data_IF_532045270816
#
_entry.id   IF_532045270816
#
_cell.length_a   1.000
_cell.length_b   1.000
_cell.length_c   1.000
_cell.angle_alpha   90.00
_cell.angle_beta   90.00
_cell.angle_gamma   90.00
#
_symmetry.space_group_name_H-M   'P 1'
#
loop_
_entity.id
_entity.type
_entity.pdbx_description
1 polymer ?
#
# COMPACT_ATOMS: atom_id res chain seq x y z
N UNK A 1 8.40 -4.72 6.93
CA UNK A 1 8.87 -3.59 6.01
C UNK A 1 8.65 -3.79 4.64
N UNK A 2 8.89 -3.01 3.76
CA UNK A 2 8.81 -3.10 2.19
C UNK A 2 9.37 -3.39 1.07
N UNK A 3 9.98 -5.14 1.90
CA UNK A 3 10.26 -5.94 0.93
C UNK A 3 10.38 -6.94 1.33
N UNK A 4 8.93 -7.28 2.59
CA UNK A 4 9.41 -9.05 2.94
C UNK A 4 10.59 -9.82 3.64
N UNK A 5 11.84 -9.22 3.93
CA UNK A 5 12.84 -9.60 4.22
C UNK A 5 13.15 -10.33 5.66
N UNK A 6 11.96 -9.37 6.72
CA UNK A 6 11.36 -9.41 7.69
C UNK A 6 11.22 -10.65 8.11
N UNK A 7 10.27 -11.12 7.07
CA UNK A 7 9.67 -13.27 7.16
C UNK A 7 10.87 -13.80 8.42
N UNK A 8 10.01 -14.25 9.27
CA UNK A 8 10.50 -15.28 10.06
C UNK A 8 10.66 -16.97 9.71
N UNK A 9 10.12 -17.03 8.49
CA UNK A 9 9.74 -18.23 7.64
C UNK A 9 11.36 -17.82 6.31
N UNK A 10 11.68 -16.68 6.39
CA UNK A 10 12.42 -16.61 5.23
C UNK A 10 11.75 -15.68 3.98
N UNK A 11 12.58 -14.82 2.85
CA UNK A 11 12.31 -13.59 2.42
C UNK A 11 11.92 -14.60 0.97
N UNK A 12 10.56 -14.19 0.63
CA UNK A 12 9.64 -14.34 -0.51
C UNK A 12 10.72 -13.49 -1.50
N UNK A 13 10.95 -14.07 -2.39
CA UNK A 13 11.61 -13.62 -3.73
C UNK A 13 10.94 -12.82 -4.85
N UNK A 14 11.25 -12.01 -5.78
CA UNK A 14 10.87 -11.12 -6.79
C UNK A 14 10.27 -11.93 -8.53
N UNK A 15 9.58 -12.55 -8.96
CA UNK A 15 9.29 -13.41 -9.76
C UNK A 15 10.38 -12.81 -11.38
N UNK A 16 10.37 -11.82 -11.37
CA UNK A 16 11.55 -11.13 -12.37
C UNK A 16 12.10 -11.15 -12.61
N UNK A 17 13.00 -11.23 -10.71
CA UNK A 17 14.16 -11.15 -10.75
C UNK A 17 14.44 -11.74 -9.08
N UNK A 18 15.07 -12.97 -8.60
CA UNK A 18 15.63 -13.84 -7.70
C UNK A 18 15.86 -12.97 -7.07
N UNK A 19 17.16 -11.90 -7.05
CA UNK A 19 17.99 -10.97 -6.83
C UNK A 19 17.71 -9.67 -6.49
N UNK A 20 16.28 -9.45 -6.10
CA UNK A 20 15.86 -8.53 -5.85
C UNK A 20 13.82 -8.73 -4.86
N UNK A 21 13.84 -8.23 -4.31
CA UNK A 21 12.72 -7.82 -3.18
C UNK A 21 11.11 -8.04 -4.00
N UNK A 22 10.04 -8.65 -3.78
CA UNK A 22 8.93 -8.47 -4.08
C UNK A 22 7.97 -7.76 -3.68
N UNK A 23 8.55 -6.72 -2.96
CA UNK A 23 7.97 -5.56 -2.09
C UNK A 23 7.29 -6.05 -0.63
N UNK A 24 6.85 -5.20 0.14
CA UNK A 24 6.70 -5.45 1.18
C UNK A 24 4.65 -4.66 1.87
N UNK A 25 4.28 -5.08 2.56
CA UNK A 25 4.75 -6.22 3.91
C UNK A 25 3.74 -7.53 2.48
N UNK A 26 3.27 -7.90 1.70
CA UNK A 26 2.05 -8.50 1.22
C UNK A 26 2.67 -9.13 -0.29
N UNK A 27 4.35 -8.99 -0.19
CA UNK A 27 5.16 -9.62 -1.45
C UNK A 27 4.97 -10.90 -1.51
N UNK A 28 4.76 -12.31 -0.29
CA UNK A 28 4.33 -12.96 -1.00
C UNK A 28 3.20 -13.31 -1.51
N UNK A 29 1.96 -12.40 -1.75
CA UNK A 29 0.77 -12.42 -2.10
C UNK A 29 0.67 -11.89 -3.61
N UNK A 30 1.55 -10.80 -3.79
CA UNK A 30 2.28 -10.31 -5.24
C UNK A 30 3.08 -11.47 -6.09
N UNK A 31 3.60 -11.79 -5.47
CA UNK A 31 4.81 -12.83 -6.32
C UNK A 31 4.10 -14.06 -6.95
N UNK A 32 2.87 -14.72 -5.87
CA UNK A 32 2.64 -15.80 -6.08
C UNK A 32 1.48 -15.62 -7.37
N UNK A 33 0.96 -14.41 -7.52
CA UNK A 33 0.02 -14.19 -7.97
C UNK A 33 0.90 -13.79 -10.02
N UNK A 34 1.80 -12.85 -9.60
CA UNK A 34 2.79 -12.76 -10.91
C UNK A 34 3.38 -13.99 -11.65
N UNK A 35 4.25 -15.02 -10.58
CA UNK A 35 4.64 -16.22 -10.94
C UNK A 35 3.48 -17.05 -11.17
N UNK A 36 2.08 -16.86 -11.23
CA UNK A 36 1.38 -18.07 -11.81
C UNK A 36 0.92 -18.79 -10.87
N UNK A 37 1.48 -18.66 -9.36
CA UNK A 37 1.09 -20.10 -8.49
C UNK A 37 -0.68 -19.73 -8.37
N UNK A 38 -1.10 -18.56 -8.15
CA UNK A 38 -2.58 -18.71 -8.07
C UNK A 38 -3.14 -17.26 -8.96
N UNK A 39 -4.78 -17.32 -9.15
CA UNK A 39 -5.23 -16.50 -9.79
C UNK A 39 -5.37 -15.21 -8.91
N UNK A 40 -5.65 -15.40 -8.31
CA UNK A 40 -5.82 -14.07 -7.30
C UNK A 40 -5.18 -14.16 -5.80
N UNK A 41 -4.56 -13.09 -4.91
CA UNK A 41 -4.30 -13.55 -3.73
C UNK A 41 -4.92 -12.13 -2.87
N UNK A 42 -4.87 -12.36 -1.70
CA UNK A 42 -5.18 -11.05 -0.77
C UNK A 42 -4.39 -10.86 0.12
N UNK A 43 -3.90 -8.88 0.11
CA UNK A 43 -3.13 -8.78 1.22
C UNK A 43 -4.08 -8.25 1.82
N UNK A 44 -2.76 -7.30 3.03
CA UNK A 44 -3.50 -6.00 3.68
C UNK A 44 -2.19 -4.61 3.36
N UNK A 45 -2.79 -3.48 3.31
CA UNK A 45 -2.29 -2.34 3.01
C UNK A 45 -2.57 -1.36 4.51
N UNK A 46 -1.63 -1.30 5.22
CA UNK A 46 -0.86 -0.12 6.20
C UNK A 46 -0.38 1.35 5.63
N UNK A 47 0.41 1.17 4.85
CA UNK A 47 0.91 2.79 4.48
C UNK A 47 1.62 1.97 2.99
N UNK A 48 1.10 0.88 2.42
CA UNK A 48 1.58 0.66 0.63
C UNK A 48 1.70 -0.97 0.60
N UNK A 49 1.04 -1.39 1.47
CA UNK A 49 1.31 -2.98 1.69
C UNK A 49 1.09 -3.47 0.53
N UNK A 50 -0.02 -3.42 0.12
CA UNK A 50 -0.57 -4.05 -1.63
C UNK A 50 -0.51 -3.56 -2.87
N UNK A 51 -0.31 -2.18 -2.99
CA UNK A 51 0.10 -0.96 -3.72
C UNK A 51 1.72 -1.37 -4.69
N UNK A 52 2.62 -1.57 -3.44
CA UNK A 52 4.02 -1.11 -3.53
C UNK A 52 4.49 -2.77 -4.05
N UNK A 53 4.34 -3.72 -3.54
CA UNK A 53 4.12 -4.91 -4.20
C UNK A 53 3.93 -5.35 -5.46
N UNK A 54 2.42 -4.91 -5.80
CA UNK A 54 2.01 -4.82 -6.95
C UNK A 54 2.97 -4.58 -7.81
N UNK A 55 3.20 -2.92 -7.75
CA UNK A 55 3.68 -2.19 -8.69
C UNK A 55 5.22 -2.65 -8.83
N UNK A 56 5.69 -3.61 -7.89
CA UNK A 56 7.31 -4.07 -7.94
C UNK A 56 7.29 -5.80 -8.56
N UNK A 57 6.61 -6.60 -8.37
CA UNK A 57 5.57 -7.55 -9.55
C UNK A 57 5.05 -7.86 -10.95
N UNK A 58 4.59 -6.37 -10.89
CA UNK A 58 4.15 -6.30 -12.29
C UNK A 58 2.63 -7.06 -11.96
N UNK A 59 1.97 -6.27 -11.09
CA UNK A 59 0.64 -7.43 -11.12
C UNK A 59 -0.36 -6.01 -10.67
N UNK A 60 -1.78 -5.67 -10.92
CA UNK A 60 -2.38 -5.38 -10.34
C UNK A 60 -2.84 -5.29 -8.59
N UNK A 61 -2.89 -4.50 -7.80
CA UNK A 61 -2.77 -4.22 -6.42
C UNK A 61 -3.79 -3.26 -6.41
N UNK A 62 -5.05 -3.85 -5.52
CA UNK A 62 -5.94 -2.34 -4.56
C UNK A 62 -6.23 -2.72 -3.30
N UNK A 63 -6.11 -0.78 -2.62
CA UNK A 63 -6.66 -0.88 -1.46
C UNK A 63 -7.87 0.05 -1.65
N UNK A 64 -8.93 -0.99 -1.09
CA UNK A 64 -10.33 0.14 -1.31
C UNK A 64 -10.11 1.38 -0.02
N UNK A 65 -11.33 1.65 -0.37
CA UNK A 65 -11.40 2.60 1.11
C UNK A 65 -11.28 1.57 2.50
N UNK A 66 -10.76 2.98 3.12
CA UNK A 66 -10.52 2.41 4.77
C UNK A 66 -12.10 1.80 5.22
N UNK A 67 -12.17 1.33 5.82
CA UNK A 67 -13.87 0.31 6.48
C UNK A 67 -14.82 -0.21 4.75
N UNK A 68 -13.80 -0.04 3.46
CA UNK A 68 -14.49 -1.02 2.67
C UNK A 68 -14.98 -2.88 2.77
N UNK A 69 -13.69 -3.01 3.33
CA UNK A 69 -14.13 -4.44 3.59
C UNK A 69 -13.89 -4.25 5.17
N UNK A 70 -14.35 -5.40 5.54
CA UNK A 70 -14.05 -5.68 7.25
C UNK A 70 -12.31 -6.55 7.36
N UNK A 71 -12.43 -5.49 8.68
CA UNK A 71 -10.76 -6.35 8.97
C UNK A 71 -11.02 -6.73 10.22
N UNK A 72 -12.22 -7.87 10.63
CA UNK A 72 -12.72 -9.02 11.03
C UNK A 72 -11.73 -9.94 10.81
N UNK A 73 -11.23 -10.60 11.52
CA UNK A 73 -9.96 -11.78 11.40
C UNK A 73 -8.96 -10.95 11.09
N UNK A 74 -8.47 -10.02 10.28
CA UNK A 74 -7.29 -9.45 9.86
C UNK A 74 -6.21 -9.18 11.33
N UNK A 75 -5.08 -9.69 11.51
CA UNK A 75 -3.81 -9.45 13.02
C UNK A 75 -3.67 -8.12 12.16
N UNK A 76 -4.04 -7.10 13.39
CA UNK A 76 -4.17 -5.55 13.30
C UNK A 76 -2.84 -5.14 13.42
N UNK A 77 -2.05 -4.34 12.48
CA UNK A 77 -0.95 -3.43 12.86
C UNK A 77 -1.35 -2.16 12.95
N UNK A 78 -1.75 -1.36 12.23
CA UNK A 78 -1.98 -0.07 12.86
C UNK A 78 -4.09 -0.06 12.32
N UNK A 79 -4.51 -0.11 13.38
CA UNK A 79 -5.87 0.02 13.31
C UNK A 79 -6.64 0.58 12.73
N UNK A 80 -6.27 2.15 12.49
CA UNK A 80 -6.73 3.29 11.81
C UNK A 80 -6.67 3.61 10.50
N UNK A 81 -5.41 2.32 9.86
CA UNK A 81 -4.99 2.43 8.56
C UNK A 81 -4.99 1.15 7.85
N UNK A 82 -4.76 0.37 8.16
CA UNK A 82 -5.04 -1.11 7.86
C UNK A 82 -6.07 -1.22 6.73
N UNK A 83 -6.08 -1.87 5.93
CA UNK A 83 -7.24 -2.51 5.18
C UNK A 83 -6.61 -4.02 4.14
N UNK A 84 -7.91 -4.65 3.93
CA UNK A 84 -7.38 -5.87 2.76
C UNK A 84 -7.98 -5.11 1.88
N UNK A 85 -7.86 -6.00 0.64
CA UNK A 85 -7.29 -5.98 -0.62
C UNK A 85 -6.67 -6.91 -1.73
N UNK A 86 -7.36 -6.81 -2.95
CA UNK A 86 -6.82 -7.94 -4.00
C UNK A 86 -5.37 -7.28 -4.47
N UNK A 87 -4.46 -8.56 -5.03
CA UNK A 87 -3.82 -8.83 -5.75
C UNK A 87 -4.22 -9.85 -7.10
N UNK A 88 -4.30 -9.53 -8.00
CA UNK A 88 -4.93 -9.80 -9.65
C UNK A 88 -3.76 -9.78 -10.51
N UNK A 89 -4.29 -10.48 -11.95
CA UNK A 89 -3.77 -10.70 -12.98
C UNK A 89 -3.98 -9.38 -13.78
N UNK A 90 -5.21 -8.52 -13.96
CA UNK A 90 -6.35 -7.81 -13.89
C UNK A 90 -7.14 -7.40 -13.67
N UNK A 91 -7.62 -5.77 -13.76
CA UNK A 91 -8.36 -4.73 -13.29
C UNK A 91 -9.62 -5.54 -13.45
N UNK A 92 -10.09 -6.48 -13.73
CA UNK A 92 -11.25 -6.78 -14.13
C UNK A 92 -11.40 -7.70 -12.84
N UNK A 93 -10.51 -8.50 -12.82
CA UNK A 93 -10.41 -9.59 -11.97
C UNK A 93 -9.96 -9.07 -10.15
N UNK A 94 -9.43 -7.88 -10.47
CA UNK A 94 -9.39 -6.78 -8.81
C UNK A 94 -10.95 -6.59 -8.38
N UNK A 95 -11.88 -6.01 -9.57
CA UNK A 95 -12.76 -5.37 -9.45
C UNK A 95 -13.62 -6.45 -8.73
N UNK A 96 -13.90 -8.03 -9.71
CA UNK A 96 -14.55 -9.20 -8.98
C UNK A 96 -14.42 -9.20 -7.69
N UNK A 97 -13.22 -9.89 -6.87
CA UNK A 97 -12.61 -10.14 -5.52
C UNK A 97 -13.12 -9.06 -4.90
N UNK A 98 -12.48 -7.78 -4.97
CA UNK A 98 -13.37 -6.50 -4.19
C UNK A 98 -14.52 -6.42 -3.94
N UNK A 99 -15.62 -6.38 -5.07
CA UNK A 99 -17.34 -7.06 -4.92
C UNK A 99 -17.33 -8.23 -3.98
N UNK A 100 -16.71 -9.21 -3.85
CA UNK A 100 -17.16 -10.51 -2.92
C UNK A 100 -16.89 -10.23 -1.85
N UNK A 101 -15.35 -9.40 -1.29
CA UNK A 101 -14.84 -9.28 0.23
C UNK A 101 -15.62 -7.84 0.40
N UNK A 102 -15.84 -7.10 -0.16
CA UNK A 102 -16.43 -5.80 0.38
C UNK A 102 -17.70 -6.26 1.06
N UNK A 103 -18.20 -4.55 1.77
CA UNK A 103 -19.48 -4.61 2.82
C UNK A 103 -19.80 -5.05 4.39
N UNK A 104 -21.02 -4.32 4.60
CA UNK A 104 -20.82 -4.27 5.96
C UNK A 104 -20.68 -6.00 6.70
N UNK A 105 -19.77 -5.37 7.88
CA UNK A 105 -19.81 -6.76 8.79
C UNK A 105 -20.30 -5.90 10.32
N UNK A 106 -21.13 -6.67 11.08
CA UNK A 106 -21.47 -6.79 12.25
C UNK A 106 -20.79 -6.52 13.71
N UNK A 107 -19.56 -7.32 13.11
CA UNK A 107 -17.92 -7.63 14.23
C UNK A 107 -17.16 -6.87 13.92
N UNK A 108 -17.02 -5.93 12.84
CA UNK A 108 -16.37 -4.64 12.58
C UNK A 108 -17.09 -3.29 12.92
N UNK A 109 -17.09 -2.73 13.89
CA UNK A 109 -17.53 -1.68 14.22
C UNK A 109 -16.98 -0.17 13.50
N UNK A 110 -15.72 -0.97 12.66
CA UNK A 110 -15.12 0.37 11.62
C UNK A 110 -15.43 0.08 10.46
N UNK A 111 -16.19 -0.88 9.79
CA UNK A 111 -16.94 -1.27 8.71
C UNK A 111 -18.28 -0.12 8.20
N UNK A 112 -17.98 0.31 6.97
CA UNK A 112 -18.84 1.28 6.22
C UNK A 112 -20.14 0.75 6.41
N UNK A 113 -21.22 1.13 6.95
CA UNK A 113 -22.97 0.94 6.38
C UNK A 113 -22.97 1.48 5.22
N UNK A 114 -22.51 1.22 4.34
CA UNK A 114 -21.97 1.52 2.66
C UNK A 114 -22.18 0.23 1.57
N UNK A 115 -23.78 0.61 0.08
CA UNK A 115 -23.71 -0.52 -0.43
C UNK A 115 -22.45 -0.71 -0.69
N UNK A 116 -21.95 -1.97 -1.65
CA UNK A 116 -21.21 -2.51 -2.40
C UNK A 116 -21.92 -2.40 -3.67
N UNK A 117 -21.29 -1.60 -4.96
CA UNK A 117 -21.68 -1.36 -5.93
C UNK A 117 -21.50 -2.56 -7.29
N UNK A 118 -21.74 -2.55 -8.18
CA UNK A 118 -21.70 -3.67 -9.12
C UNK A 118 -20.22 -3.03 -9.55
N UNK A 119 -19.08 -3.37 -9.28
CA UNK A 119 -17.89 -3.31 -9.53
C UNK A 119 -17.53 -3.20 -11.11
N UNK A 120 -18.19 -4.28 -11.59
CA UNK A 120 -17.92 -4.52 -12.86
C UNK A 120 -18.82 -3.42 -14.08
N UNK A 121 -20.12 -3.72 -13.49
CA UNK A 121 -20.67 -2.03 -14.66
C UNK A 121 -19.90 -1.27 -15.12
N UNK A 122 -19.36 -0.76 -14.41
CA UNK A 122 -18.49 0.58 -13.89
C UNK A 122 -17.07 0.55 -15.67
N UNK A 123 -16.66 -1.26 -15.22
CA UNK A 123 -15.10 -0.85 -16.05
C UNK A 123 -15.53 -0.28 -17.18
N UNK A 124 -17.01 -0.70 -18.52
CA UNK A 124 -16.73 -0.76 -19.56
C UNK A 124 -17.39 0.72 -19.88
N UNK A 125 -17.43 1.80 -18.84
CA UNK A 125 -17.54 3.10 -19.25
C UNK A 125 -16.38 3.94 -19.70
N UNK A 126 -16.95 4.77 -20.34
CA UNK A 126 -15.65 5.54 -21.05
C UNK A 126 -15.08 6.67 -20.05
N UNK A 127 -14.07 6.82 -20.18
CA UNK A 127 -13.61 7.93 -19.48
C UNK A 127 -13.06 9.28 -20.22
N UNK A 128 -13.48 9.31 -21.14
CA UNK A 128 -13.42 11.01 -21.71
C UNK A 128 -14.13 12.04 -20.76
N UNK A 129 -13.89 12.79 -20.98
CA UNK A 129 -13.76 14.45 -20.55
C UNK A 129 -13.61 13.83 -18.17
N UNK A 130 -12.88 13.18 -17.97
CA UNK A 130 -12.94 13.07 -16.95
C UNK A 130 -11.75 13.66 -16.62
N UNK A 131 -11.25 14.67 -15.58
CA UNK A 131 -9.73 15.09 -14.71
C UNK A 131 -9.13 14.20 -14.37
N UNK A 132 -7.99 14.13 -14.53
CA UNK A 132 -6.78 13.35 -13.96
C UNK A 132 -5.66 14.14 -13.45
N UNK A 133 -5.49 14.24 -11.92
CA UNK A 133 -4.63 14.94 -11.36
C UNK A 133 -3.15 14.66 -11.05
N UNK A 134 -2.46 15.50 -11.72
CA UNK A 134 -0.96 14.49 -11.46
C UNK A 134 -0.77 15.81 -10.45
N UNK A 135 -0.01 15.28 -9.14
CA UNK A 135 0.32 15.97 -7.67
C UNK A 135 2.00 16.19 -7.91
N UNK A 136 2.08 17.99 -8.52
CA UNK A 136 3.44 17.96 -8.38
C UNK A 136 4.63 17.19 -7.20
N UNK A 137 4.62 17.39 -6.38
CA UNK A 137 5.34 16.48 -5.39
C UNK A 137 5.65 15.40 -5.67
N UNK A 138 4.51 14.17 -6.31
CA UNK A 138 5.51 13.34 -6.65
C UNK A 138 6.21 13.37 -7.51
N UNK A 139 6.07 13.90 -8.48
CA UNK A 139 6.98 14.19 -9.40
C UNK A 139 8.16 14.73 -9.40
N UNK A 140 8.44 15.28 -8.18
CA UNK A 140 9.77 16.50 -7.71
C UNK A 140 10.06 15.68 -6.55
N UNK A 141 9.61 14.35 -6.09
CA UNK A 141 10.24 13.24 -5.24
C UNK A 141 11.38 13.34 -5.09
N UNK A 142 12.17 13.63 -4.04
CA UNK A 142 13.85 13.06 -3.69
C UNK A 142 14.10 11.55 -3.95
N UNK A 143 15.13 11.22 -4.98
CA UNK A 143 15.07 9.62 -5.26
C UNK A 143 13.88 9.12 -6.10
N UNK A 144 12.75 9.78 -6.88
CA UNK A 144 11.85 9.07 -7.96
C UNK A 144 13.20 8.66 -8.63
N UNK A 145 13.53 8.11 -9.33
CA UNK A 145 13.99 7.25 -10.56
C UNK A 145 13.34 7.99 -11.98
N UNK A 146 14.60 8.84 -12.49
CA UNK A 146 13.62 9.06 -13.97
C UNK A 146 13.41 8.10 -14.93
N UNK A 147 13.68 6.81 -14.64
CA UNK A 147 12.72 5.82 -15.90
C UNK A 147 11.32 5.65 -15.56
N UNK A 148 11.14 5.43 -14.09
CA UNK A 148 9.66 5.45 -13.54
C UNK A 148 9.05 6.50 -13.56
N UNK A 149 9.60 7.81 -13.58
CA UNK A 149 9.13 8.99 -14.07
C UNK A 149 8.33 9.28 -15.08
N UNK A 150 9.28 8.55 -16.68
CA UNK A 150 8.60 8.66 -17.80
C UNK A 150 8.10 7.97 -18.16
N UNK A 151 7.88 6.73 -17.48
CA UNK A 151 7.00 5.68 -17.67
C UNK A 151 5.27 6.03 -17.03
N UNK A 152 5.52 6.64 -15.95
CA UNK A 152 4.07 7.35 -15.26
C UNK A 152 3.35 8.61 -16.15
N UNK A 153 4.35 9.38 -16.35
CA UNK A 153 3.89 10.68 -17.24
C UNK A 153 3.52 9.87 -18.84
N UNK A 154 4.03 8.93 -19.51
CA UNK A 154 3.30 8.13 -20.41
C UNK A 154 2.20 7.19 -20.18
N UNK A 155 1.98 7.16 -19.03
CA UNK A 155 0.18 6.51 -18.40
C UNK A 155 -0.64 7.94 -18.75
N UNK A 156 -0.03 9.17 -17.87
CA UNK A 156 -1.12 9.92 -18.09
C UNK A 156 -1.51 10.39 -19.73
N UNK A 157 0.09 10.15 -20.22
CA UNK A 157 -0.47 10.26 -21.58
C UNK A 157 -1.56 9.52 -22.67
N UNK A 158 -1.33 8.03 -21.81
CA UNK A 158 -2.63 7.25 -22.33
C UNK A 158 -3.40 7.15 -21.99
N UNK A 159 -4.10 8.16 -20.65
CA UNK A 159 -5.18 8.58 -20.27
C UNK A 159 -5.63 9.76 -21.09
N UNK A 160 -4.79 10.76 -21.05
CA UNK A 160 -4.99 12.27 -22.43
C UNK A 160 -5.62 11.60 -23.55
N UNK A 161 -5.05 10.43 -24.40
CA UNK A 161 -5.28 9.80 -25.43
C UNK A 161 -6.63 9.45 -25.63
N UNK A 162 -7.36 8.59 -24.30
CA UNK A 162 -8.37 8.51 -24.25
C UNK A 162 -9.79 9.63 -23.97
N UNK A 163 -9.19 10.86 -23.93
CA UNK A 163 -9.82 11.79 -23.81
C UNK A 163 -10.04 12.19 -22.44
N UNK A 164 -9.34 11.89 -21.56
CA UNK A 164 -8.72 12.54 -19.88
C UNK A 164 -8.41 13.98 -20.04
N UNK A 165 -8.90 15.09 -19.11
CA UNK A 165 -7.74 16.15 -19.11
C UNK A 165 -7.36 16.26 -18.03
N UNK A 166 -5.95 16.35 -18.31
CA UNK A 166 -4.56 16.58 -17.39
C UNK A 166 -4.88 17.65 -16.81
N UNK A 167 -4.39 17.65 -15.73
CA UNK A 167 -4.64 18.68 -14.26
C UNK A 167 -3.44 18.99 -13.22
N UNK A 168 -2.22 19.71 -14.00
CA UNK A 168 -1.23 19.76 -12.79
C UNK A 168 -1.74 20.06 -11.50
N UNK A 169 -1.82 19.42 -10.04
CA UNK A 169 -1.90 20.15 -9.00
C UNK A 169 -1.01 20.05 -7.91
N UNK A 170 -1.45 20.40 -6.01
CA UNK A 170 -0.27 20.67 -5.40
C UNK A 170 -0.88 20.09 -3.86
N UNK A 171 -0.43 19.20 -3.80
CA UNK A 171 -0.58 18.39 -2.38
C UNK A 171 0.27 19.02 -0.98
N UNK A 172 0.66 19.65 -1.20
CA UNK A 172 2.01 20.56 -0.08
C UNK A 172 2.40 19.71 1.49
N UNK A 173 1.39 18.95 1.76
CA UNK A 173 1.68 18.13 2.67
C UNK A 173 1.65 16.55 2.31
N UNK A 174 1.76 16.67 1.01
CA UNK A 174 2.32 14.92 0.52
C UNK A 174 3.31 14.17 1.25
N UNK A 175 4.56 15.03 1.21
CA UNK A 175 5.78 14.55 1.74
C UNK A 175 5.55 14.32 3.54
N UNK A 176 4.80 14.74 3.81
CA UNK A 176 4.82 14.43 5.55
C UNK A 176 4.44 13.39 6.30
N UNK A 177 4.01 13.23 4.73
CA UNK A 177 3.36 11.30 5.38
C UNK A 177 4.23 10.63 5.88
N UNK A 178 5.36 9.88 5.46
CA UNK A 178 6.61 9.06 5.99
C UNK A 178 6.25 9.81 7.52
N UNK A 179 6.54 10.90 7.87
CA UNK A 179 7.16 11.25 9.19
C UNK A 179 5.75 10.73 10.05
N UNK A 180 4.60 11.05 9.51
CA UNK A 180 3.10 10.95 10.45
C UNK A 180 2.59 9.99 10.64
N UNK A 181 3.48 8.67 9.31
CA UNK A 181 3.28 7.14 9.31
C UNK A 181 3.83 6.68 10.34
N UNK A 182 5.07 7.11 10.84
CA UNK A 182 5.70 6.31 11.60
C UNK A 182 5.91 7.02 12.86
N UNK A 183 4.96 7.55 13.22
CA UNK A 183 4.11 7.91 14.43
C UNK A 183 3.19 7.22 15.04
N UNK A 184 1.87 7.38 13.71
CA UNK A 184 0.64 6.61 14.33
C UNK A 184 0.93 5.34 14.47
N UNK A 185 1.92 4.30 13.03
CA UNK A 185 1.43 3.04 12.87
C UNK A 185 2.07 2.53 13.85
N UNK A 186 3.52 3.11 14.57
CA UNK A 186 3.97 2.14 15.89
C UNK A 186 3.28 2.43 16.81
N UNK A 187 2.98 3.78 16.88
CA UNK A 187 1.60 3.79 18.00
C UNK A 187 1.06 2.97 18.02
N UNK A 188 -0.15 2.63 17.44
CA UNK A 188 -0.91 1.56 16.95
C UNK A 188 -0.49 0.35 17.37
N UNK A 189 0.69 0.15 16.61
CA UNK A 189 1.33 -1.12 16.94
C UNK A 189 1.70 -1.81 18.16
N UNK A 190 1.94 -0.98 19.32
CA UNK A 190 2.63 -0.95 20.79
C UNK A 190 1.30 -1.60 21.46
N UNK A 191 0.42 -0.81 21.05
CA UNK A 191 -1.02 -1.47 21.58
C UNK A 191 -1.89 -2.61 20.83
N UNK A 192 -1.93 -2.76 19.81
CA UNK A 192 -2.16 -4.10 18.94
C UNK A 192 -1.55 -5.52 19.29
N UNK A 193 0.04 -5.20 19.47
CA UNK A 193 0.83 -6.22 19.75
C UNK A 193 0.98 -6.36 20.76
N UNK A 194 0.29 -5.46 22.07
CA UNK A 194 0.53 -6.12 23.40
C UNK A 194 0.23 -7.29 23.91
N UNK A 195 -1.12 -7.59 22.82
CA UNK A 195 -1.91 -9.77 23.33
C UNK A 195 -1.18 -10.26 22.95
N UNK A 196 0.33 -10.09 22.72
CA UNK A 196 1.15 -11.48 22.30
C UNK A 196 1.90 -11.32 23.21
N UNK A 197 1.94 -12.06 24.25
CA UNK A 197 2.47 -12.53 25.86
C UNK A 197 2.91 -13.87 26.07
N UNK A 198 2.39 -14.86 24.90
CA UNK A 198 2.22 -16.66 25.18
C UNK A 198 1.68 -16.35 26.22
N UNK A 199 0.38 -16.09 26.77
CA UNK A 199 -0.21 -16.51 27.57
C UNK A 199 -1.47 -17.26 27.38
N UNK A 200 -2.35 -16.56 26.30
CA UNK A 200 -3.69 -17.63 25.71
C UNK A 200 -3.02 -17.99 24.30
N UNK A 201 -2.02 -17.98 23.62
CA UNK A 201 -1.71 -18.46 22.41
C UNK A 201 -0.19 -18.38 21.97
N UNK A 202 0.32 -18.60 20.91
CA UNK A 202 1.45 -18.22 20.48
C UNK A 202 3.07 -19.06 21.09
N UNK A 203 3.91 -18.21 20.74
CA UNK A 203 5.28 -18.49 21.46
C UNK A 203 4.68 -17.95 22.86
N UNK A 204 5.62 -19.12 23.79
CA UNK A 204 5.80 -18.84 24.94
C UNK A 204 7.32 -19.26 25.21
N UNK A 205 8.32 -18.69 26.04
CA UNK A 205 9.35 -18.85 26.58
C UNK A 205 8.98 -20.01 27.55
N UNK A 206 10.13 -21.24 27.56
CA UNK A 206 10.53 -21.93 28.33
C UNK A 206 10.61 -21.34 29.75
N UNK A 207 11.19 -20.55 30.11
CA UNK A 207 11.80 -19.59 31.06
C UNK A 207 10.91 -19.82 32.92
N UNK A 208 11.51 -20.35 33.60
CA UNK A 208 11.02 -20.58 35.11
C UNK A 208 10.97 -19.10 35.93
N UNK A 209 10.44 -18.46 36.32
CA UNK A 209 10.25 -17.22 37.03
C UNK A 209 8.95 -16.39 37.43
N UNK A 210 8.80 -15.36 37.25
CA UNK A 210 7.31 -14.27 36.85
C UNK A 210 6.72 -14.59 35.87
N UNK A 211 5.62 -14.11 35.86
CA UNK A 211 4.94 -13.58 34.91
C UNK A 211 5.35 -12.75 33.80
N UNK A 212 5.94 -11.62 34.33
CA UNK A 212 6.50 -10.87 33.66
C UNK A 212 7.77 -11.13 33.26
N UNK A 213 8.41 -12.43 34.03
CA UNK A 213 9.67 -12.38 32.99
C UNK A 213 9.73 -13.45 32.09
N UNK A 214 8.41 -14.04 32.42
CA UNK A 214 7.82 -15.33 30.80
C UNK A 214 7.35 -14.38 29.45
N UNK A 215 6.50 -13.24 30.17
CA UNK A 215 5.98 -12.46 29.01
C UNK A 215 7.25 -11.35 28.56
N UNK A 216 8.11 -11.04 28.84
CA UNK A 216 9.06 -10.49 28.80
C UNK A 216 9.89 -10.79 27.10
N UNK A 217 10.28 -12.20 28.09
CA UNK A 217 11.31 -13.21 26.83
C UNK A 217 10.52 -13.86 25.96
N UNK A 218 8.87 -13.91 26.04
CA UNK A 218 8.53 -14.91 25.26
C UNK A 218 8.50 -13.50 23.96
N UNK A 219 7.90 -12.07 24.56
CA UNK A 219 7.71 -10.84 23.39
C UNK A 219 9.06 -10.90 22.75
N UNK A 220 10.68 -10.76 23.37
CA UNK A 220 12.02 -10.51 22.86
C UNK A 220 12.30 -11.64 22.12
N UNK A 221 12.20 -12.66 22.50
CA UNK A 221 12.72 -14.07 21.46
C UNK A 221 11.53 -14.43 20.41
N UNK A 222 10.39 -13.79 20.26
CA UNK A 222 9.33 -14.04 19.28
C UNK A 222 9.12 -12.65 18.40
N UNK A 223 9.37 -11.83 18.29
CA UNK A 223 9.69 -10.78 17.72
C UNK A 223 10.72 -10.39 17.09
N UNK A 224 10.74 -10.27 15.52
CA UNK A 224 12.18 -9.61 15.26
C UNK A 224 12.45 -8.32 15.20
N UNK A 225 13.37 -7.92 15.15
CA UNK A 225 14.20 -6.54 15.56
C UNK A 225 13.40 -5.51 14.71
N UNK A 226 12.34 -5.67 13.43
CA UNK A 226 11.46 -4.22 13.41
C UNK A 226 10.55 -3.86 13.73
N UNK A 227 9.70 -5.23 14.62
CA UNK A 227 8.72 -5.47 14.83
C UNK A 227 8.99 -4.66 16.42
N UNK A 228 9.74 -5.43 16.82
CA UNK A 228 10.21 -4.61 17.85
C UNK A 228 10.62 -2.75 18.56
N UNK A 229 11.45 -2.30 17.18
CA UNK A 229 11.48 -1.14 16.97
C UNK A 229 10.48 -0.42 16.77
N UNK A 230 9.57 -0.95 16.35
CA UNK A 230 8.21 0.10 16.06
C UNK A 230 7.33 -0.27 17.25
N UNK A 231 7.51 -1.05 18.11
CA UNK A 231 6.89 -1.47 19.44
C UNK A 231 7.53 -0.08 20.40
N UNK A 232 9.21 -0.31 20.61
CA UNK A 232 9.25 1.07 21.32
C UNK A 232 9.37 2.62 20.70
N UNK A 233 9.05 2.45 19.89
CA UNK A 233 8.62 3.52 19.05
C UNK A 233 7.59 4.40 19.36
N UNK A 234 6.42 3.73 19.33
CA UNK A 234 4.88 3.39 19.22
C UNK A 234 4.71 3.64 21.16
N UNK A 235 5.24 2.90 21.87
CA UNK A 235 5.10 3.14 23.20
C UNK A 235 6.09 4.20 23.89
N UNK A 236 7.28 5.24 22.98
CA UNK A 236 7.52 6.31 23.64
C UNK A 236 6.66 7.54 22.76
N UNK A 237 6.04 7.37 21.46
CA UNK A 237 5.21 8.52 21.07
C UNK A 237 4.03 8.15 21.85
N UNK A 238 3.64 7.33 22.88
CA UNK A 238 2.27 7.22 23.71
C UNK A 238 2.48 7.43 25.15
N UNK A 239 3.53 7.81 25.27
CA UNK A 239 4.29 7.93 26.94
C UNK A 239 3.86 9.06 27.22
N UNK A 240 3.45 8.79 28.54
CA UNK A 240 3.29 10.34 29.31
C UNK A 240 3.86 11.41 29.23
N UNK A 241 3.86 12.51 28.73
CA UNK A 241 4.46 13.89 28.84
C UNK A 241 5.26 13.66 26.86
N UNK A 242 4.99 12.98 26.53
CA UNK A 242 5.40 12.52 25.06
C UNK A 242 4.26 12.40 23.90
N UNK A 243 2.94 12.42 24.75
CA UNK A 243 1.84 12.52 23.41
C UNK A 243 1.33 13.27 22.74
N UNK A 244 1.15 14.48 23.43
CA UNK A 244 0.40 15.49 22.84
C UNK A 244 2.01 15.88 21.88
N UNK A 245 2.97 15.77 22.08
CA UNK A 245 3.95 16.45 20.91
C UNK A 245 4.18 15.15 19.76
N UNK A 246 4.29 14.10 20.06
CA UNK A 246 4.14 13.10 19.07
C UNK A 246 2.62 12.66 18.38
N UNK A 247 2.62 11.98 19.04
CA UNK A 247 0.67 11.12 18.97
C UNK A 247 -0.30 11.91 18.02
N UNK A 248 -0.42 13.08 19.23
CA UNK A 248 -1.59 13.72 18.70
C UNK A 248 -0.92 14.96 17.64
N UNK A 249 0.29 15.50 17.69
CA UNK A 249 0.44 16.11 16.37
C UNK A 249 0.53 15.22 14.77
N UNK A 250 0.98 13.92 15.14
CA UNK A 250 0.81 13.23 14.21
C UNK A 250 -0.51 12.94 13.37
N UNK A 251 -1.66 12.96 14.37
CA UNK A 251 -3.25 12.87 14.03
C UNK A 251 -3.79 14.21 13.05
N UNK A 252 -2.86 15.33 14.20
CA UNK A 252 -3.07 16.81 13.65
C UNK A 252 -2.68 17.18 12.06
N UNK A 253 -1.60 16.41 11.99
CA UNK A 253 -0.59 16.56 10.04
C UNK A 253 -1.80 15.58 9.47
N UNK A 254 -1.88 14.49 9.56
CA UNK A 254 -3.08 13.08 9.02
C UNK A 254 -4.11 14.10 8.62
N UNK A 255 -4.83 15.19 9.60
CA UNK A 255 -6.23 15.70 9.12
C UNK A 255 -5.95 16.85 8.22
N UNK A 256 -4.38 17.55 8.05
CA UNK A 256 -4.06 18.51 6.73
C UNK A 256 -4.04 18.09 5.69
N UNK A 257 -3.19 16.14 5.82
CA UNK A 257 -3.31 15.26 4.86
C UNK A 257 -4.30 15.14 4.10
N UNK A 258 -5.47 14.75 4.74
CA UNK A 258 -6.57 14.49 4.02
C UNK A 258 -7.15 15.91 3.51
N UNK A 259 -7.25 16.82 4.09
CA UNK A 259 -7.68 18.41 3.98
C UNK A 259 -6.80 18.73 2.25
N UNK A 260 -5.70 18.44 2.01
CA UNK A 260 -5.10 18.57 0.65
C UNK A 260 -5.68 17.48 -0.70
N UNK A 261 -6.13 16.14 0.02
CA UNK A 261 -6.78 15.47 -0.82
C UNK A 261 -8.06 16.11 -1.31
N UNK A 262 -8.59 16.50 -0.25
CA UNK A 262 -9.74 17.04 -0.35
C UNK A 262 -10.21 18.48 -1.11
N UNK A 263 -9.13 18.90 -1.11
CA UNK A 263 -8.75 20.64 -2.00
C UNK A 263 -8.77 20.10 -3.84
N UNK A 264 -8.04 18.96 -3.63
CA UNK A 264 -7.37 18.25 -4.70
C UNK A 264 -8.65 17.98 -5.77
N UNK A 265 -9.55 16.82 -4.64
CA UNK A 265 -10.97 16.02 -5.72
C UNK A 265 -11.58 17.22 -5.42
N UNK A 266 -11.71 18.42 -5.37
CA UNK A 266 -12.71 19.69 -5.90
C UNK A 266 -11.81 19.97 -6.89
N UNK A 267 -11.11 19.49 -7.83
CA UNK A 267 -10.47 20.34 -9.48
C UNK A 267 -9.98 19.04 -10.33
N UNK A 268 -10.53 17.73 -9.37
CA UNK A 268 -10.29 16.46 -10.41
C UNK A 268 -10.97 15.36 -9.80
N UNK A 269 -11.19 14.28 -10.78
CA UNK A 269 -11.90 13.48 -10.39
C UNK A 269 -10.99 11.85 -9.76
N UNK A 270 -9.52 11.94 -10.34
CA UNK A 270 -8.76 10.83 -10.05
C UNK A 270 -7.46 11.79 -10.19
N UNK A 271 -6.65 11.13 -9.12
CA UNK A 271 -5.24 11.41 -9.08
C UNK A 271 -4.13 10.54 -9.59
N UNK A 272 -3.06 10.69 -10.42
CA UNK A 272 -2.48 9.47 -10.59
C UNK A 272 -1.03 10.28 -10.32
N UNK A 273 -0.12 8.91 -9.49
CA UNK A 273 1.02 8.95 -9.59
C UNK A 273 2.13 7.92 -9.60
N UNK A 274 3.67 8.10 -9.46
CA UNK A 274 4.31 6.78 -9.65
C UNK A 274 3.97 6.59 -7.91
N UNK A 275 3.48 4.93 -8.08
CA UNK A 275 3.44 3.61 -7.04
C UNK A 275 4.40 4.06 -6.30
N UNK A 276 5.49 3.66 -6.43
CA UNK A 276 7.11 3.63 -6.04
C UNK A 276 8.05 4.40 -6.05
N UNK A 277 9.08 4.93 -6.03
CA UNK A 277 10.05 5.80 -5.91
C UNK A 277 11.07 5.30 -7.37
N UNK A 278 11.09 3.66 -6.55
CA UNK A 278 11.71 3.42 -8.12
C UNK A 278 11.61 1.60 -8.27
N UNK A 279 12.01 0.98 -9.21
CA UNK A 279 12.00 -0.48 -9.32
C UNK A 279 12.40 -1.28 -8.32
N UNK A 280 11.54 -2.69 -8.25
CA UNK A 280 12.34 -3.60 -6.98
C UNK A 280 13.85 -3.67 -6.61
N UNK A 281 13.92 -3.26 -5.21
CA UNK A 281 15.68 -3.14 -5.24
C UNK A 281 16.32 -4.66 -4.98
N UNK A 282 17.59 -5.02 -4.99
CA UNK A 282 18.15 -6.17 -3.91
C UNK A 282 17.98 -6.34 -2.59
N UNK A 283 17.83 -7.83 -2.45
CA UNK A 283 18.41 -8.10 -1.20
C UNK A 283 18.97 -7.36 -0.30
N UNK A 284 18.94 -6.92 0.74
CA UNK A 284 19.89 -5.74 1.74
C UNK A 284 19.97 -4.57 1.21
N UNK A 285 19.39 -4.20 0.33
CA UNK A 285 19.43 -2.93 -0.04
C UNK A 285 18.31 -1.97 1.05
N UNK A 286 19.27 -0.99 1.45
CA UNK A 286 18.64 -0.14 2.75
C UNK A 286 19.15 -0.65 4.11
N UNK A 287 19.25 -1.83 4.37
CA UNK A 287 19.51 -2.54 5.55
C UNK A 287 20.50 -1.92 6.92
N UNK A 288 21.19 -1.21 6.34
CA UNK A 288 22.17 -0.26 6.87
C UNK A 288 21.38 1.61 7.20
N UNK A 289 20.38 1.40 6.66
CA UNK A 289 19.39 2.74 6.65
C UNK A 289 17.81 2.62 6.76
N UNK A 290 17.46 2.53 7.48
CA UNK A 290 15.76 3.00 7.84
C UNK A 290 15.49 3.31 7.23
N UNK A 291 15.46 4.80 7.04
CA UNK A 291 15.03 5.81 6.41
C UNK A 291 14.77 5.86 5.07
N UNK A 292 15.92 5.20 4.05
CA UNK A 292 15.32 4.89 2.85
C UNK A 292 14.82 3.87 2.70
N UNK A 293 14.48 2.79 3.70
CA UNK A 293 13.43 1.49 3.14
C UNK A 293 12.18 2.64 3.67
N UNK A 294 12.27 3.33 4.18
CA UNK A 294 10.83 4.01 4.80
C UNK A 294 10.79 5.04 3.49
N UNK A 295 11.56 5.64 2.72
CA UNK A 295 10.92 6.49 1.52
C UNK A 295 10.61 5.54 0.34
N UNK A 296 10.70 4.45 0.53
CA UNK A 296 10.14 3.99 -0.62
C UNK A 296 8.55 3.44 -0.84
N UNK A 297 7.81 3.90 0.50
CA UNK A 297 6.50 3.79 1.01
C UNK A 297 6.25 5.03 0.44
N UNK A 298 7.10 6.33 0.53
CA UNK A 298 6.77 7.69 0.30
C UNK A 298 5.02 8.19 -0.61
N UNK A 299 5.55 7.55 -1.49
CA UNK A 299 4.17 8.04 -2.42
C UNK A 299 2.61 7.16 -2.51
N UNK A 300 2.87 5.84 -1.31
CA UNK A 300 1.70 5.56 -0.79
C UNK A 300 0.70 5.61 0.31
N UNK A 301 1.69 6.15 1.61
CA UNK A 301 1.34 6.40 2.69
C UNK A 301 0.07 7.37 2.62
N UNK A 302 0.56 8.61 1.99
CA UNK A 302 -0.78 9.77 2.08
C UNK A 302 -2.07 9.30 1.96
N UNK A 303 -2.71 8.30 1.11
CA UNK A 303 -3.86 7.53 0.14
C UNK A 303 -3.98 7.08 1.75
N UNK A 304 -3.50 5.98 2.65
CA UNK A 304 -3.91 5.46 3.65
C UNK A 304 -4.08 6.24 4.84
N UNK A 305 -3.67 7.40 5.28
CA UNK A 305 -3.96 8.91 5.80
C UNK A 305 -4.85 9.08 5.71
N UNK A 306 -5.30 9.64 3.98
CA UNK A 306 -6.91 9.85 4.02
C UNK A 306 -7.74 9.21 3.87
N UNK A 307 -7.32 7.67 4.21
CA UNK A 307 -8.51 6.37 4.01
C UNK A 307 -8.93 6.52 2.66
N UNK A 308 -8.76 6.84 1.84
CA UNK A 308 -8.75 6.84 0.74
C UNK A 308 -8.62 5.08 -0.33
N UNK A 309 -9.16 4.80 -1.29
CA UNK A 309 -8.96 4.15 -2.31
C UNK A 309 -8.22 4.38 -3.29
N UNK A 310 -7.07 3.15 -3.70
CA UNK A 310 -6.18 3.40 -4.43
C UNK A 310 -5.62 2.17 -5.14
N UNK A 311 -5.32 2.21 -6.41
CA UNK A 311 -5.10 0.84 -7.47
C UNK A 311 -3.71 1.32 -7.65
N UNK A 312 -2.46 0.39 -7.64
CA UNK A 312 -1.78 0.11 -8.89
C UNK A 312 -1.75 -0.44 -9.49
N UNK A 313 -0.97 -0.18 -11.10
CA UNK A 313 -1.55 -1.22 -12.21
C UNK A 313 -0.03 -0.68 -12.82
N UNK A 314 0.44 -1.80 -13.68
CA UNK A 314 1.47 -2.27 -14.57
C UNK A 314 1.50 -0.85 -15.57
N UNK A 315 2.55 0.11 -15.69
CA UNK A 315 2.85 1.11 -16.65
C UNK A 315 4.41 1.28 -17.74
N UNK A 316 4.52 0.11 -17.21
CA UNK A 316 6.33 0.02 -18.16
C UNK A 316 6.52 -0.89 -17.32
N UNK A 317 8.33 -0.73 -17.65
CA UNK A 317 9.36 -1.40 -17.30
C UNK A 317 10.74 -0.72 -17.28
N UNK A 318 11.65 -1.05 -16.84
CA UNK A 318 12.71 -0.09 -16.43
C UNK A 318 13.97 -1.06 -17.43
N UNK A 319 15.09 -0.56 -17.86
CA UNK A 319 16.19 -0.39 -18.86
C UNK A 319 16.41 -2.17 -18.49
N UNK A 320 16.01 -3.06 -17.16
CA UNK A 320 16.76 -4.13 -16.34
C UNK A 320 15.71 -4.88 -16.98
N UNK A 321 14.48 -4.72 -17.50
CA UNK A 321 13.48 -5.54 -17.38
C UNK A 321 12.46 -5.56 -16.07
N UNK A 322 12.41 -4.69 -15.17
CA UNK A 322 11.69 -4.91 -13.72
C UNK A 322 10.95 -4.13 -13.98
N UNK A 323 9.45 -4.42 -13.33
CA UNK A 323 7.83 -3.32 -13.74
C UNK A 323 8.42 -2.19 -13.16
N UNK A 324 7.09 -1.10 -13.22
CA UNK A 324 6.92 -0.15 -12.78
C UNK A 324 5.23 0.02 -12.66
N UNK A 325 4.88 0.29 -11.95
CA UNK A 325 3.74 0.77 -11.43
C UNK A 325 3.16 1.84 -11.36
N UNK A 326 1.95 2.69 -12.05
CA UNK A 326 1.05 3.76 -11.82
C UNK A 326 0.16 3.56 -10.85
N UNK A 327 0.04 4.64 -9.75
CA UNK A 327 -1.05 4.54 -8.73
C UNK A 327 -2.18 5.73 -9.42
N UNK A 328 -3.12 5.67 -9.15
CA UNK A 328 -4.74 5.89 -9.49
C UNK A 328 -5.11 6.13 -7.86
N UNK A 329 -6.06 7.07 -7.32
CA UNK A 329 -6.61 7.68 -5.94
C UNK A 329 -7.86 7.90 -6.37
N UNK A 330 -8.39 7.47 -6.30
CA UNK A 330 -10.06 8.68 -6.23
C UNK A 330 -10.78 9.24 -4.74
N UNK A 331 -11.73 9.87 -4.48
CA UNK A 331 -12.31 9.65 -3.08
C UNK A 331 -13.24 8.70 -2.81
N UNK A 332 -13.27 9.28 -1.52
CA UNK A 332 -13.83 7.99 -0.30
C UNK A 332 -14.32 7.13 -1.34
N UNK A 333 -15.28 6.01 -0.58
CA UNK A 333 -15.73 5.28 -1.85
C UNK A 333 -16.35 4.99 -2.79
N UNK A 334 -15.17 5.61 -3.81
CA UNK A 334 -15.54 5.74 -5.39
C UNK A 334 -14.63 4.78 -6.32
N UNK A 335 -14.52 3.73 -5.36
CA UNK A 335 -13.83 2.24 -6.27
C UNK A 335 -14.64 1.89 -7.57
N UNK A 336 -15.67 2.28 -7.58
CA UNK A 336 -16.06 2.44 -9.36
C UNK A 336 -15.68 3.38 -9.99
N UNK A 337 -15.57 4.45 -9.83
CA UNK A 337 -14.35 5.40 -10.65
C UNK A 337 -12.42 5.07 -11.01
N UNK A 338 -12.75 4.34 -9.60
CA UNK A 338 -11.27 3.85 -9.87
C UNK A 338 -10.71 2.71 -10.42
N UNK A 339 -11.40 1.74 -10.28
CA UNK A 339 -11.88 0.73 -11.60
C UNK A 339 -11.76 1.18 -12.88
N UNK A 340 -13.00 2.09 -12.84
CA UNK A 340 -13.06 2.31 -14.87
C UNK A 340 -11.67 3.03 -15.13
N UNK A 341 -11.53 4.34 -14.49
CA UNK A 341 -9.97 4.83 -15.18
C UNK A 341 -9.01 3.53 -14.97
N UNK A 342 -8.92 2.89 -13.78
CA UNK A 342 -7.32 1.73 -14.21
C UNK A 342 -7.76 0.35 -15.14
N UNK A 343 -8.86 -0.08 -15.35
CA UNK A 343 -9.59 -0.71 -16.50
C UNK A 343 -9.12 0.23 -17.91
N UNK A 344 -9.59 1.01 -18.24
CA UNK A 344 -9.76 1.71 -19.83
C UNK A 344 -8.56 2.01 -19.80
N UNK A 345 -7.12 2.57 -18.90
CA UNK A 345 -6.14 2.69 -19.23
C UNK A 345 -5.42 1.19 -19.32
N UNK A 346 -5.49 0.07 -18.33
CA UNK A 346 -4.78 -1.65 -18.94
C UNK A 346 -5.95 -2.03 -19.91
N UNK A 347 -6.20 -1.52 -20.68
CA UNK A 347 -7.36 -2.29 -22.06
C UNK A 347 -6.71 -0.99 -23.10
N UNK A 348 -6.05 0.20 -23.21
CA UNK A 348 -5.29 0.82 -23.70
C UNK A 348 -3.88 0.66 -24.06
N UNK A 349 -3.25 0.82 -22.66
CA UNK A 349 -1.58 0.62 -22.63
C UNK A 349 -1.09 -0.92 -22.70
N UNK A 350 -2.19 -1.96 -22.66
CA UNK A 350 -1.51 -3.20 -22.97
C UNK A 350 -0.14 -3.70 -22.33
N UNK A 351 0.52 -3.16 -21.21
CA UNK A 351 1.85 -2.95 -20.79
C UNK A 351 2.15 -4.44 -20.82
N UNK A 352 1.48 -5.29 -19.60
CA UNK A 352 1.48 -6.75 -19.33
C UNK A 352 1.90 -7.78 -20.80
N UNK A 353 1.03 -7.21 -21.94
CA UNK A 353 1.35 -8.11 -23.28
C UNK A 353 2.24 -7.62 -24.43
N UNK A 354 3.52 -6.63 -24.01
CA UNK A 354 4.19 -6.22 -24.04
C UNK A 354 5.61 -6.51 -23.24
N UNK A 355 5.58 -7.04 -21.83
CA UNK A 355 6.90 -7.74 -21.12
C UNK A 355 8.03 -7.88 -22.10
N UNK A 356 8.96 -7.57 -21.52
CA UNK A 356 10.37 -8.59 -21.60
C UNK A 356 10.15 -9.68 -21.83
N UNK A 357 10.96 -10.11 -22.71
CA UNK A 357 10.87 -11.94 -22.96
C UNK A 357 12.04 -12.49 -21.72
N UNK A 358 11.46 -12.58 -20.79
CA UNK A 358 11.75 -13.14 -19.48
C UNK A 358 11.30 -14.20 -18.25
N UNK A 359 11.51 -15.84 -18.43
CA UNK A 359 10.86 -16.52 -17.75
C UNK A 359 10.68 -16.10 -16.35
N UNK A 360 9.63 -15.64 -15.97
CA UNK A 360 9.61 -15.72 -14.37
C UNK A 360 9.28 -16.93 -13.64
N UNK A 361 10.55 -16.61 -12.73
CA UNK A 361 10.69 -18.17 -11.58
C UNK A 361 9.66 -17.81 -10.62
N UNK A 362 9.11 -18.96 -10.40
CA UNK A 362 7.67 -19.29 -9.56
C UNK A 362 8.54 -19.00 -7.93
#
# INVERSE_FOLDING_TARGET
>A
GSSTETSAFGPSRNPWNPERVPGGSSGGSAAAVAAGECVAALGSDTGGSIRQPAAFCGVVGLKPTYGRVSRYGLVAFASSLDQVGPFTGSVADAAELLQVISGADSRDATCLQAPVPDYRAALQQPVAGLKVGLIRECFEAPGLDPQVKASVLAAAEQLQSLGCELVELSCPRFNDGIATYYVIAPSEASANLARYDGVKYGYRSEASGSLAEMTARSRAEGFGDEVQRRILIGTYALSAGYVDAYYKKAQQVRSLIRRDFERAFASVDVLLTPTSPSTAFRFGAHSEDPLAMYLADLLTIPANMAGLPAISVPCGFDQQGLPIGVQLITGVLQEELLLQVAHQYEQAAQVMLRRPAAELVP
#
